data_IF_581581119261
#
_entry.id   IF_581581119261
#
_cell.length_a   1.000
_cell.length_b   1.000
_cell.length_c   1.000
_cell.angle_alpha   90.00
_cell.angle_beta   90.00
_cell.angle_gamma   90.00
#
_symmetry.space_group_name_H-M   'P 1'
#
loop_
_entity.id
_entity.type
_entity.pdbx_description
1 polymer ?
#
# COMPACT_ATOMS: atom_id res chain seq x y z
N UNK A 1 49.66 26.05 -31.90
CA UNK A 1 49.48 24.97 -31.06
C UNK A 1 48.44 24.92 -29.90
N UNK A 2 47.89 26.32 -29.61
CA UNK A 2 46.61 26.15 -28.72
C UNK A 2 45.21 26.01 -28.85
N UNK A 3 45.38 25.85 -30.20
CA UNK A 3 43.93 25.23 -30.71
C UNK A 3 43.61 23.22 -30.61
N UNK A 4 44.51 23.11 -30.84
CA UNK A 4 44.42 21.42 -30.62
C UNK A 4 44.51 21.09 -29.23
N UNK A 5 44.88 21.96 -28.20
CA UNK A 5 44.64 21.93 -26.63
C UNK A 5 43.52 22.43 -26.58
N UNK A 6 42.60 23.36 -26.93
CA UNK A 6 41.35 23.59 -26.50
C UNK A 6 40.54 22.10 -27.09
N UNK A 7 40.97 21.85 -28.29
CA UNK A 7 40.14 20.42 -28.37
C UNK A 7 39.52 19.46 -28.11
N UNK A 8 41.43 18.66 -27.12
CA UNK A 8 41.63 18.26 -26.57
C UNK A 8 40.88 18.07 -24.87
N UNK A 9 40.75 19.36 -24.42
CA UNK A 9 40.58 20.12 -23.11
C UNK A 9 38.63 19.79 -23.64
N UNK A 10 38.25 19.98 -24.34
CA UNK A 10 36.34 20.00 -24.75
C UNK A 10 36.30 18.86 -24.92
N UNK A 11 36.68 17.57 -25.86
CA UNK A 11 36.21 16.31 -25.48
C UNK A 11 36.75 15.43 -24.37
N UNK A 12 37.32 15.80 -23.50
CA UNK A 12 37.33 15.17 -22.43
C UNK A 12 36.17 15.73 -21.54
N UNK A 13 35.78 16.75 -21.26
CA UNK A 13 34.67 17.36 -20.69
C UNK A 13 33.58 16.30 -21.32
N UNK A 14 32.94 16.48 -22.55
CA UNK A 14 32.10 16.06 -23.06
C UNK A 14 31.88 14.01 -22.80
N UNK A 15 32.98 14.01 -22.68
CA UNK A 15 33.05 12.58 -22.18
C UNK A 15 32.56 11.91 -20.67
N UNK A 16 33.04 13.34 -19.98
CA UNK A 16 33.01 13.66 -18.37
C UNK A 16 31.20 13.40 -18.53
N UNK A 17 30.67 14.92 -19.26
CA UNK A 17 29.29 14.77 -18.87
C UNK A 17 28.65 13.67 -19.19
N UNK A 18 28.67 12.52 -20.42
CA UNK A 18 27.79 11.45 -20.68
C UNK A 18 27.61 10.44 -19.46
N UNK A 19 28.28 10.54 -18.29
CA UNK A 19 27.98 9.66 -17.39
C UNK A 19 26.95 9.88 -16.56
N UNK A 20 26.42 11.44 -16.52
CA UNK A 20 25.28 11.67 -15.85
C UNK A 20 24.06 11.83 -16.52
N UNK A 21 23.94 11.26 -17.70
CA UNK A 21 22.45 10.95 -18.61
C UNK A 21 21.73 10.49 -18.31
N UNK A 22 22.40 8.95 -17.98
CA UNK A 22 21.50 7.85 -18.03
C UNK A 22 20.65 7.37 -16.79
N UNK A 23 20.68 8.40 -15.82
CA UNK A 23 19.44 8.02 -14.43
C UNK A 23 18.03 8.73 -15.11
N UNK A 24 17.67 9.12 -15.97
CA UNK A 24 16.13 8.84 -15.97
C UNK A 24 15.44 7.32 -16.14
N UNK A 25 15.64 6.97 -14.88
CA UNK A 25 14.74 6.04 -14.47
C UNK A 25 13.59 6.59 -14.43
N UNK A 26 12.48 5.59 -14.64
CA UNK A 26 11.44 5.76 -14.71
C UNK A 26 10.92 5.64 -13.66
N UNK A 27 10.99 6.70 -13.13
CA UNK A 27 10.01 6.10 -11.68
C UNK A 27 8.37 6.02 -11.90
N UNK A 28 8.34 4.48 -12.08
CA UNK A 28 6.94 4.22 -11.89
C UNK A 28 6.29 4.20 -11.29
N UNK A 29 5.82 6.03 -10.49
CA UNK A 29 5.19 5.45 -9.65
C UNK A 29 3.42 5.48 -10.15
N UNK A 30 2.85 4.60 -9.32
CA UNK A 30 1.40 4.07 -9.64
C UNK A 30 0.83 5.01 -10.05
N UNK A 31 1.05 5.67 -10.75
CA UNK A 31 -0.09 7.19 -10.65
C UNK A 31 -1.83 6.29 -10.31
N UNK A 32 -2.24 5.51 -9.81
CA UNK A 32 -3.67 4.48 -9.87
C UNK A 32 -3.02 3.12 -8.98
N UNK A 33 -2.36 3.68 -7.30
CA UNK A 33 -2.32 2.36 -6.87
C UNK A 33 -4.31 2.40 -6.61
N UNK A 34 -4.66 1.10 -7.09
CA UNK A 34 -6.18 0.59 -6.37
C UNK A 34 -6.11 -0.12 -5.39
N UNK A 35 -6.62 1.11 -4.29
CA UNK A 35 -6.14 0.48 -3.04
C UNK A 35 -7.91 -0.10 -2.57
N UNK A 36 -7.09 -1.60 -2.58
CA UNK A 36 -8.41 -2.05 -2.17
C UNK A 36 -8.95 -2.14 -0.41
N UNK A 37 -9.31 -1.50 -0.48
CA UNK A 37 -9.93 -1.13 0.70
C UNK A 37 -11.50 -1.39 0.92
N UNK A 38 -12.13 -1.56 2.39
CA UNK A 38 -13.42 -1.31 2.84
C UNK A 38 -14.19 0.51 2.22
N UNK A 39 -14.39 0.27 1.46
CA UNK A 39 -15.37 1.81 1.17
C UNK A 39 -16.92 2.05 2.19
N UNK A 40 -16.95 0.68 2.73
CA UNK A 40 -18.52 0.55 3.33
C UNK A 40 -18.18 -0.36 4.54
N UNK A 41 -18.81 -0.22 5.24
CA UNK A 41 -18.96 -1.21 6.70
C UNK A 41 -19.82 -1.73 6.76
N UNK A 42 -20.22 -2.79 7.35
CA UNK A 42 -21.58 -3.56 7.85
C UNK A 42 -21.16 -4.01 9.32
N UNK A 43 -22.26 -2.98 9.61
CA UNK A 43 -22.57 -3.43 11.47
C UNK A 43 -23.46 -4.26 11.56
N UNK A 44 -23.81 -5.37 10.54
CA UNK A 44 -24.42 -6.45 10.83
C UNK A 44 -23.09 -7.89 11.47
N UNK A 45 -23.93 -8.61 12.09
CA UNK A 45 -23.07 -9.74 12.77
C UNK A 45 -22.52 -10.70 11.96
N UNK A 46 -21.53 -11.28 11.88
CA UNK A 46 -20.51 -12.43 11.20
C UNK A 46 -21.42 -13.05 11.60
N UNK A 47 -21.85 -14.77 10.84
CA UNK A 47 -22.16 -16.16 11.44
C UNK A 47 -21.31 -17.11 11.94
N UNK A 48 -21.27 -17.44 12.80
CA UNK A 48 -20.46 -18.22 13.80
C UNK A 48 -20.06 -18.93 13.26
N UNK A 49 -20.80 -19.53 12.18
CA UNK A 49 -20.53 -20.45 10.98
C UNK A 49 -19.20 -20.43 10.13
N UNK A 50 -19.19 -19.02 10.30
CA UNK A 50 -17.44 -18.59 9.63
C UNK A 50 -16.32 -18.39 10.14
N UNK A 51 -15.53 -19.03 9.55
CA UNK A 51 -14.24 -19.65 9.91
C UNK A 51 -13.47 -18.19 9.58
N UNK A 52 -12.86 -17.62 11.06
CA UNK A 52 -12.23 -16.44 10.88
C UNK A 52 -10.74 -16.96 11.44
N UNK A 53 -9.85 -16.61 9.97
CA UNK A 53 -8.47 -16.47 10.19
C UNK A 53 -7.99 -15.61 10.82
N UNK A 54 -8.35 -14.80 10.97
CA UNK A 54 -7.76 -12.96 11.40
C UNK A 54 -8.60 -12.07 11.18
N UNK A 55 -8.08 -11.06 11.74
CA UNK A 55 -8.77 -9.77 11.46
C UNK A 55 -7.39 -8.61 11.27
N UNK A 56 -7.66 -7.17 10.97
CA UNK A 56 -7.12 -6.33 10.66
C UNK A 56 -7.64 -4.82 10.84
N UNK A 57 -7.24 -4.27 11.38
CA UNK A 57 -8.00 -2.48 11.80
C UNK A 57 -7.36 -1.73 10.41
N UNK A 58 -8.10 -1.23 9.71
CA UNK A 58 -7.91 -0.26 8.83
C UNK A 58 -8.45 1.15 9.40
N UNK A 59 -7.76 1.95 9.36
CA UNK A 59 -7.27 3.80 9.13
C UNK A 59 -8.64 3.98 8.16
N UNK A 60 -9.21 5.34 8.91
CA UNK A 60 -9.96 5.72 7.54
C UNK A 60 -8.88 6.45 6.61
N UNK A 61 -8.70 6.39 5.87
CA UNK A 61 -8.78 7.12 4.45
C UNK A 61 -9.33 7.43 3.29
N UNK A 62 -9.91 8.60 2.96
CA UNK A 62 -10.45 8.79 1.78
C UNK A 62 -10.15 8.30 0.25
N UNK A 63 -10.78 7.17 -0.19
CA UNK A 63 -12.19 6.57 -0.12
C UNK A 63 -12.13 5.97 0.49
N UNK A 64 -11.46 5.49 1.74
CA UNK A 64 -11.51 4.69 2.78
C UNK A 64 -11.81 4.46 4.01
N UNK A 65 -13.15 3.82 4.60
CA UNK A 65 -13.73 4.05 5.99
C UNK A 65 -12.87 3.22 6.60
N UNK A 66 -13.22 4.02 8.46
CA UNK A 66 -12.42 2.95 9.41
C UNK A 66 -13.20 1.54 9.37
N UNK A 67 -12.36 0.34 9.04
CA UNK A 67 -13.05 -0.48 8.98
C UNK A 67 -12.12 -1.74 10.03
N UNK A 68 -12.92 -2.53 10.66
CA UNK A 68 -12.13 -4.08 11.01
C UNK A 68 -12.46 -4.52 9.80
N UNK A 69 -11.41 -5.80 9.11
CA UNK A 69 -11.49 -6.03 7.97
C UNK A 69 -11.27 -7.74 9.07
N UNK A 70 -12.07 -8.70 8.52
CA UNK A 70 -12.06 -10.26 8.44
C UNK A 70 -11.75 -11.06 7.48
N UNK A 71 -10.47 -11.71 8.16
CA UNK A 71 -9.93 -12.77 6.80
C UNK A 71 -10.97 -13.70 7.09
N UNK A 72 -11.38 -14.44 5.81
CA UNK A 72 -12.29 -15.70 6.31
C UNK A 72 -11.24 -16.98 4.91
N UNK A 73 -11.27 -18.21 4.79
CA UNK A 73 -10.63 -18.86 4.08
C UNK A 73 -11.10 -18.61 2.69
N UNK A 74 -12.31 -18.03 2.07
CA UNK A 74 -13.12 -17.09 0.88
C UNK A 74 -13.10 -15.69 0.79
N UNK A 75 -13.20 -15.05 1.74
CA UNK A 75 -13.30 -13.96 1.61
C UNK A 75 -13.11 -12.56 2.81
N UNK A 76 -13.13 -11.62 2.29
CA UNK A 76 -12.91 -11.01 3.40
C UNK A 76 -14.28 -9.90 4.12
N UNK A 77 -14.69 -10.25 5.24
CA UNK A 77 -15.72 -8.88 5.90
C UNK A 77 -15.47 -7.65 6.28
N UNK A 78 -15.75 -6.65 5.58
CA UNK A 78 -15.36 -5.19 6.41
C UNK A 78 -16.81 -4.67 7.01
N UNK A 79 -16.50 -4.15 8.45
CA UNK A 79 -16.86 -4.45 9.53
C UNK A 79 -16.81 -3.28 10.41
N UNK A 80 -17.83 -2.73 10.96
CA UNK A 80 -17.68 -1.00 11.49
C UNK A 80 -17.23 -1.32 12.86
N UNK A 81 -16.21 -0.97 13.29
CA UNK A 81 -15.18 -1.05 14.66
C UNK A 81 -16.03 -0.43 15.96
N UNK A 82 -17.40 0.32 15.56
CA UNK A 82 -18.43 0.95 16.57
C UNK A 82 -19.13 0.06 17.29
N UNK A 83 -19.11 -1.10 16.34
CA UNK A 83 -20.09 -2.15 16.62
C UNK A 83 -19.56 -3.17 17.78
N UNK A 84 -20.60 -2.89 18.72
CA UNK A 84 -21.03 -3.57 19.96
C UNK A 84 -20.13 -5.36 20.34
N UNK A 85 -20.82 -6.04 19.53
CA UNK A 85 -20.08 -7.41 18.74
C UNK A 85 -18.58 -7.62 18.80
N UNK A 86 -18.06 -6.39 18.01
CA UNK A 86 -16.54 -6.16 17.38
C UNK A 86 -15.71 -6.83 18.94
N UNK A 87 -16.00 -5.77 19.66
CA UNK A 87 -15.21 -6.04 21.16
C UNK A 87 -15.42 -7.64 21.92
N UNK A 88 -16.46 -8.12 21.75
CA UNK A 88 -16.67 -9.09 22.44
C UNK A 88 -16.18 -10.43 21.18
N UNK A 89 -16.20 -10.15 20.20
CA UNK A 89 -15.46 -11.25 19.22
C UNK A 89 -13.83 -11.15 19.62
N UNK A 90 -13.40 -9.66 19.22
CA UNK A 90 -11.91 -9.85 19.34
C UNK A 90 -11.24 -10.16 20.68
N UNK A 91 -11.83 -10.16 21.65
CA UNK A 91 -11.56 -10.73 23.39
C UNK A 91 -11.68 -11.48 23.17
N UNK A 92 -12.87 -12.48 22.55
CA UNK A 92 -13.33 -14.14 23.11
C UNK A 92 -13.04 -14.95 21.57
N UNK A 93 -12.04 -14.95 20.79
CA UNK A 93 -11.35 -15.60 20.03
C UNK A 93 -9.82 -15.31 19.79
N UNK A 94 -8.99 -16.32 19.42
CA UNK A 94 -8.01 -16.50 19.00
C UNK A 94 -7.47 -16.21 17.91
N UNK A 95 -8.19 -15.29 16.86
CA UNK A 95 -7.42 -14.62 15.77
C UNK A 95 -6.40 -13.64 15.92
N UNK A 96 -5.63 -14.21 15.03
CA UNK A 96 -4.22 -13.70 14.74
C UNK A 96 -4.32 -12.29 14.00
N UNK A 97 -4.41 -10.82 14.40
CA UNK A 97 -3.93 -10.00 14.31
C UNK A 97 -2.75 -9.89 13.25
N UNK A 98 -3.30 -9.59 11.92
CA UNK A 98 -2.68 -9.55 10.60
C UNK A 98 -1.99 -8.81 10.10
#
# INVERSE_FOLDING_TARGET
MAWTSRLITISVLIALMGCFTGAQGNYRRPTRVGVSCCNEVSKGRIPATIKLIGYKHQNALSPCVDAIIFYTEKEKFCSDPKALWIQNRLKGTTLILI
#
